data_IF_854128412328
#
_entry.id   IF_854128412328
#
_cell.length_a   1.000
_cell.length_b   1.000
_cell.length_c   1.000
_cell.angle_alpha   90.00
_cell.angle_beta   90.00
_cell.angle_gamma   90.00
#
_symmetry.space_group_name_H-M   'P 1'
#
loop_
_entity.id
_entity.type
_entity.pdbx_description
1 polymer ?
#
# COMPACT_ATOMS: atom_id res chain seq x y z
N UNK A 1 -36.34 6.57 -6.07
CA UNK A 1 -35.76 6.93 -5.26
C UNK A 1 -33.99 6.57 -5.36
N UNK A 2 -34.32 4.66 -4.81
CA UNK A 2 -32.83 4.27 -4.97
C UNK A 2 -32.02 3.93 -6.18
N UNK A 3 -32.66 4.18 -7.50
CA UNK A 3 -31.40 4.01 -8.33
C UNK A 3 -30.82 5.33 -8.41
N UNK A 4 -31.75 6.21 -8.32
CA UNK A 4 -31.48 7.81 -8.82
C UNK A 4 -30.11 8.16 -7.76
N UNK A 5 -30.91 7.74 -6.81
CA UNK A 5 -28.89 7.85 -5.47
C UNK A 5 -28.17 7.13 -6.02
N UNK A 6 -28.33 6.40 -5.94
CA UNK A 6 -27.18 5.24 -6.47
C UNK A 6 -26.18 6.11 -7.91
N UNK A 7 -26.70 6.12 -8.54
CA UNK A 7 -26.30 6.84 -9.82
C UNK A 7 -25.63 8.69 -9.65
N UNK A 8 -26.40 9.18 -8.75
CA UNK A 8 -25.46 10.34 -8.64
C UNK A 8 -24.69 10.27 -7.48
N UNK A 9 -24.37 9.18 -6.75
CA UNK A 9 -23.20 8.73 -5.75
C UNK A 9 -22.27 8.31 -6.40
N UNK A 10 -22.44 7.18 -7.36
CA UNK A 10 -21.24 6.56 -8.54
C UNK A 10 -20.73 7.91 -8.90
N UNK A 11 -21.40 8.56 -9.97
CA UNK A 11 -20.89 10.58 -10.81
C UNK A 11 -20.16 10.83 -9.64
N UNK A 12 -20.54 10.99 -8.20
CA UNK A 12 -19.70 12.11 -7.24
C UNK A 12 -18.64 10.92 -6.72
N UNK A 13 -18.60 9.88 -6.59
CA UNK A 13 -17.44 8.72 -6.15
C UNK A 13 -16.23 9.19 -7.48
N UNK A 14 -16.62 8.84 -8.50
CA UNK A 14 -15.70 9.12 -9.67
C UNK A 14 -15.09 10.66 -9.75
N UNK A 15 -15.68 11.57 -9.47
CA UNK A 15 -15.26 12.98 -9.22
C UNK A 15 -14.23 13.01 -7.85
N UNK A 16 -14.94 12.48 -6.94
CA UNK A 16 -14.25 12.75 -5.74
C UNK A 16 -12.94 11.87 -5.54
N UNK A 17 -12.72 10.83 -6.40
CA UNK A 17 -11.36 9.68 -6.71
C UNK A 17 -10.35 10.37 -7.71
N UNK A 18 -10.74 11.22 -8.64
CA UNK A 18 -10.25 11.85 -8.87
C UNK A 18 -9.61 13.46 -8.54
N UNK A 19 -10.13 13.82 -7.92
CA UNK A 19 -9.24 15.11 -7.15
C UNK A 19 -8.80 14.62 -6.23
N UNK A 20 -9.00 13.63 -5.41
CA UNK A 20 -7.62 13.02 -4.33
C UNK A 20 -6.50 12.31 -5.22
N UNK A 21 -6.56 11.90 -6.04
CA UNK A 21 -5.49 11.19 -7.44
C UNK A 21 -4.78 12.75 -7.87
N UNK A 22 -5.50 13.78 -8.08
CA UNK A 22 -4.39 14.80 -8.58
C UNK A 22 -3.76 15.24 -7.28
N UNK A 23 -4.64 15.25 -6.24
CA UNK A 23 -3.87 16.03 -4.92
C UNK A 23 -2.71 15.05 -4.26
N UNK A 24 -2.80 13.68 -4.64
CA UNK A 24 -1.86 12.64 -4.12
C UNK A 24 -0.56 12.81 -5.15
N UNK A 25 -1.02 13.65 -6.41
CA UNK A 25 0.20 13.24 -7.56
C UNK A 25 1.04 14.17 -7.19
N UNK A 26 0.68 15.04 -6.19
CA UNK A 26 1.90 16.38 -6.37
C UNK A 26 3.01 15.91 -5.52
N UNK A 27 4.41 16.32 -5.72
CA UNK A 27 5.15 16.01 -5.31
C UNK A 27 5.54 15.96 -3.85
N UNK A 28 5.06 17.09 -3.19
CA UNK A 28 4.60 17.50 -1.45
C UNK A 28 4.39 15.79 -1.10
N UNK A 29 3.54 15.21 -1.66
CA UNK A 29 2.96 14.15 -0.88
C UNK A 29 3.80 12.55 -0.94
N UNK A 30 4.66 12.66 -1.95
CA UNK A 30 5.63 11.59 -2.32
C UNK A 30 5.83 10.69 -1.38
N UNK A 31 6.18 11.13 -0.11
CA UNK A 31 6.98 10.31 1.33
C UNK A 31 5.67 9.43 1.49
N UNK A 32 4.20 9.93 1.39
CA UNK A 32 3.41 8.94 1.59
C UNK A 32 2.65 8.46 0.63
N UNK A 33 2.67 8.43 -0.77
CA UNK A 33 2.71 7.60 -1.52
C UNK A 33 3.15 6.51 -1.90
N UNK A 34 4.80 6.87 -1.88
CA UNK A 34 5.66 5.97 -2.18
C UNK A 34 5.78 5.24 -0.38
N UNK A 35 5.07 5.48 0.05
CA UNK A 35 5.59 4.83 1.76
C UNK A 35 6.92 4.83 2.09
N UNK A 36 7.77 5.76 2.00
CA UNK A 36 9.00 6.26 2.69
C UNK A 36 8.87 6.20 4.22
N UNK A 37 7.72 6.80 4.62
CA UNK A 37 7.80 6.43 6.13
C UNK A 37 7.88 5.42 6.98
N UNK A 38 7.89 3.59 5.96
CA UNK A 38 7.64 2.61 6.20
C UNK A 38 8.85 1.72 5.94
N UNK A 39 10.10 2.51 5.39
CA UNK A 39 11.29 2.17 5.05
C UNK A 39 12.21 2.06 6.15
N UNK A 40 12.67 0.90 5.91
CA UNK A 40 13.47 0.21 7.51
C UNK A 40 12.98 -0.15 8.36
N UNK A 41 11.30 0.21 8.66
CA UNK A 41 10.53 -0.07 9.62
C UNK A 41 11.13 -1.85 10.46
N UNK A 42 11.23 -2.68 8.88
CA UNK A 42 11.43 -4.02 9.30
C UNK A 42 12.66 -4.29 9.62
N UNK A 43 13.60 -3.47 10.09
CA UNK A 43 15.54 -3.61 10.28
C UNK A 43 15.53 -4.90 11.21
N UNK A 44 15.99 -5.81 10.71
CA UNK A 44 16.74 -6.61 11.73
C UNK A 44 15.43 -7.68 12.24
N UNK A 45 14.00 -7.35 11.79
CA UNK A 45 12.69 -8.71 12.08
C UNK A 45 12.95 -9.59 11.38
N UNK A 46 13.86 -9.56 10.51
CA UNK A 46 13.95 -11.01 9.95
C UNK A 46 14.72 -12.20 10.16
N UNK A 47 15.61 -11.74 10.94
CA UNK A 47 16.46 -12.79 12.40
C UNK A 47 15.84 -13.79 13.35
N UNK A 48 14.23 -13.19 13.28
CA UNK A 48 13.76 -13.65 14.65
C UNK A 48 13.23 -15.31 14.08
N UNK A 49 12.98 -15.49 12.93
CA UNK A 49 12.54 -16.89 12.11
C UNK A 49 13.84 -17.62 11.92
N UNK A 50 14.09 -18.63 12.84
CA UNK A 50 15.59 -19.43 12.15
C UNK A 50 15.02 -20.00 11.03
N UNK A 51 15.96 -19.89 10.03
CA UNK A 51 16.17 -20.32 8.66
C UNK A 51 15.38 -21.78 8.33
N UNK A 52 15.41 -22.70 9.10
CA UNK A 52 14.55 -24.44 8.88
C UNK A 52 12.93 -23.78 8.83
N UNK A 53 12.49 -22.44 9.41
CA UNK A 53 11.27 -22.27 9.33
C UNK A 53 11.03 -21.53 8.84
N UNK A 54 11.82 -20.63 7.62
CA UNK A 54 10.91 -19.96 6.40
C UNK A 54 11.16 -20.75 5.20
N UNK A 55 9.67 -21.21 4.76
CA UNK A 55 9.59 -21.56 3.94
C UNK A 55 9.73 -20.69 2.41
N UNK A 56 10.24 -21.22 1.22
CA UNK A 56 10.04 -20.28 0.22
C UNK A 56 8.90 -19.79 -0.27
N UNK A 57 7.85 -20.28 0.17
CA UNK A 57 6.57 -18.68 -0.45
C UNK A 57 6.64 -18.30 0.76
N UNK A 58 7.26 -18.48 2.25
CA UNK A 58 7.51 -17.24 3.24
C UNK A 58 8.47 -15.99 2.09
N UNK A 59 9.28 -17.02 1.99
CA UNK A 59 10.49 -15.56 1.62
C UNK A 59 10.38 -15.01 0.09
N UNK A 60 9.09 -15.86 -0.38
CA UNK A 60 8.84 -14.51 -2.24
C UNK A 60 7.49 -13.78 -1.57
N UNK A 61 6.72 -13.78 -0.13
CA UNK A 61 5.81 -13.15 -0.03
C UNK A 61 6.37 -11.55 0.97
N UNK A 62 7.78 -12.45 1.44
CA UNK A 62 8.27 -11.21 2.56
C UNK A 62 9.21 -10.37 1.90
N UNK A 63 9.64 -11.04 0.48
CA UNK A 63 10.22 -10.09 -0.57
C UNK A 63 9.50 -9.04 -0.82
N UNK A 64 8.08 -9.56 -1.49
CA UNK A 64 7.33 -8.89 -2.19
C UNK A 64 6.96 -7.92 -1.23
N UNK A 65 6.43 -7.75 -0.09
CA UNK A 65 6.29 -6.57 0.78
C UNK A 65 7.50 -5.84 1.67
N UNK A 66 8.86 -6.46 1.81
CA UNK A 66 10.08 -5.94 2.16
C UNK A 66 11.04 -6.14 1.33
N UNK A 67 11.54 -5.58 0.36
CA UNK A 67 12.88 -6.27 -0.25
C UNK A 67 14.07 -6.39 0.90
N UNK A 68 14.49 -7.71 0.75
CA UNK A 68 15.54 -7.81 1.17
C UNK A 68 14.86 -8.36 2.94
N UNK A 69 14.51 -8.68 2.91
CA UNK A 69 13.92 -8.92 4.25
C UNK A 69 14.56 -9.96 5.18
N UNK A 70 14.77 -10.91 4.70
CA UNK A 70 15.29 -12.23 4.95
C UNK A 70 17.00 -12.45 4.81
#
# INVERSE_FOLDING_TARGET
>A
MVMGNMKANAENARRFVGAVLDELSKEEHADVVEAKHLEGQMKFAGGITAPAGRSDKAKERMEWLFPGYF
#
